data_IF_539458853909
#
_entry.id   IF_539458853909
#
_cell.length_a   1.000
_cell.length_b   1.000
_cell.length_c   1.000
_cell.angle_alpha   90.00
_cell.angle_beta   90.00
_cell.angle_gamma   90.00
#
_symmetry.space_group_name_H-M   'P 1'
#
loop_
_entity.id
_entity.type
_entity.pdbx_description
1 polymer ?
#
# COMPACT_ATOMS: atom_id res chain seq x y z
N UNK A 1 -20.00 7.44 -12.59
CA UNK A 1 -18.59 7.44 -12.68
C UNK A 1 -18.41 8.83 -11.89
N UNK A 2 -16.64 8.85 -11.22
CA UNK A 2 -16.52 9.46 -10.28
C UNK A 2 -16.19 10.96 -11.50
N UNK A 3 -17.29 12.23 -10.33
CA UNK A 3 -16.93 13.71 -11.19
C UNK A 3 -16.61 14.75 -10.01
N UNK A 4 -16.15 15.65 -10.66
CA UNK A 4 -16.34 16.94 -9.77
C UNK A 4 -15.19 16.85 -8.55
N UNK A 5 -14.20 15.57 -8.65
CA UNK A 5 -13.18 15.22 -7.48
C UNK A 5 -11.97 14.85 -8.36
N UNK A 6 -10.84 15.26 -7.63
CA UNK A 6 -9.35 15.19 -8.08
C UNK A 6 -9.25 13.55 -7.96
N UNK A 7 -8.58 13.13 -9.14
CA UNK A 7 -8.29 11.67 -9.11
C UNK A 7 -6.62 11.89 -9.55
N UNK A 8 -5.58 11.47 -8.17
CA UNK A 8 -4.22 11.17 -8.52
C UNK A 8 -3.92 10.26 -8.94
N UNK A 9 -4.34 8.74 -8.84
CA UNK A 9 -3.84 7.55 -9.04
C UNK A 9 -5.27 6.84 -9.76
N UNK A 10 -4.96 5.92 -10.49
CA UNK A 10 -5.51 4.62 -10.98
C UNK A 10 -5.01 3.16 -10.64
N UNK A 11 -5.51 2.76 -9.94
CA UNK A 11 -4.38 1.11 -9.60
C UNK A 11 -5.31 -0.21 -10.33
N UNK A 12 -4.75 -0.82 -11.32
CA UNK A 12 -5.79 -2.21 -11.58
C UNK A 12 -5.88 -3.04 -10.26
N UNK A 13 -6.95 -3.69 -10.35
CA UNK A 13 -7.25 -4.38 -8.87
C UNK A 13 -7.75 -5.62 -9.29
N UNK A 14 -7.25 -6.64 -10.08
CA UNK A 14 -8.19 -7.53 -10.68
C UNK A 14 -9.00 -6.75 -11.93
N UNK A 15 -10.23 -7.23 -11.95
CA UNK A 15 -11.36 -7.47 -12.48
C UNK A 15 -11.91 -5.17 -12.22
N UNK A 16 -10.75 -5.05 -11.20
CA UNK A 16 -11.53 -3.95 -10.78
C UNK A 16 -10.32 -2.63 -10.62
N UNK A 17 -10.72 -1.58 -10.39
CA UNK A 17 -9.80 -0.54 -10.33
C UNK A 17 -9.97 0.13 -9.13
N UNK A 18 -8.91 0.77 -8.61
CA UNK A 18 -8.96 1.42 -7.41
C UNK A 18 -8.08 3.26 -7.51
N UNK A 19 -9.36 3.86 -7.50
CA UNK A 19 -9.46 5.62 -8.04
C UNK A 19 -8.49 5.87 -6.76
N UNK A 20 -7.73 6.68 -6.49
CA UNK A 20 -6.78 7.22 -5.17
C UNK A 20 -7.12 8.42 -5.48
N UNK A 21 -7.57 9.17 -4.33
CA UNK A 21 -8.47 10.38 -4.33
C UNK A 21 -7.33 11.23 -2.74
N UNK A 22 -7.90 12.43 -2.61
CA UNK A 22 -6.96 13.04 -1.65
C UNK A 22 -7.87 12.23 -0.06
N UNK A 23 -8.78 12.03 -0.15
CA UNK A 23 -9.08 11.66 1.36
C UNK A 23 -9.90 9.96 1.27
N UNK A 24 -9.70 9.60 0.52
CA UNK A 24 -10.62 8.59 -0.40
C UNK A 24 -9.83 7.88 -1.07
N UNK A 25 -10.14 6.63 -1.13
CA UNK A 25 -10.14 5.20 -2.25
C UNK A 25 -11.48 4.98 -2.57
N UNK A 26 -11.85 4.88 -4.05
CA UNK A 26 -13.00 4.56 -4.60
C UNK A 26 -12.44 3.31 -5.67
N UNK A 27 -13.38 2.04 -5.43
CA UNK A 27 -13.45 1.19 -6.03
C UNK A 27 -13.79 0.99 -7.34
N UNK A 28 -13.80 0.99 -8.38
CA UNK A 28 -14.58 1.28 -9.80
C UNK A 28 -14.32 -0.12 -10.50
N UNK A 29 -15.19 -0.54 -11.37
CA UNK A 29 -15.68 -1.76 -12.31
C UNK A 29 -14.90 -1.06 -13.91
N UNK A 30 -15.23 -1.89 -14.56
CA UNK A 30 -14.28 -2.08 -15.85
C UNK A 30 -15.24 -0.82 -16.60
N UNK A 31 -16.79 -0.45 -16.13
CA UNK A 31 -17.28 0.44 -16.70
C UNK A 31 -16.94 1.98 -16.28
N UNK A 32 -16.38 1.84 -15.31
CA UNK A 32 -16.52 2.99 -14.10
C UNK A 32 -17.61 3.58 -13.28
N UNK A 33 -17.83 2.54 -13.23
CA UNK A 33 -18.63 2.85 -11.98
C UNK A 33 -18.20 2.39 -10.90
N UNK A 34 -18.75 3.70 -9.46
CA UNK A 34 -18.20 3.44 -8.11
C UNK A 34 -18.89 2.21 -7.99
N UNK A 35 -18.40 0.93 -7.23
CA UNK A 35 -19.04 -0.06 -6.99
C UNK A 35 -18.61 0.00 -4.97
N UNK A 36 -17.73 0.58 -4.62
CA UNK A 36 -17.23 0.50 -3.18
C UNK A 36 -16.29 2.07 -2.96
N UNK A 37 -16.07 2.56 -1.58
CA UNK A 37 -15.15 3.14 -1.39
C UNK A 37 -14.82 3.61 0.01
N UNK A 38 -13.59 3.68 0.15
CA UNK A 38 -13.08 3.82 1.80
C UNK A 38 -12.62 5.29 2.00
N UNK A 39 -13.08 6.00 3.36
CA UNK A 39 -12.91 7.40 3.67
C UNK A 39 -11.85 7.39 4.71
N UNK A 40 -10.73 7.67 4.44
CA UNK A 40 -9.61 7.74 5.07
C UNK A 40 -9.71 9.06 6.55
N UNK A 41 -10.77 9.33 6.54
CA UNK A 41 -11.33 9.87 8.11
C UNK A 41 -10.61 10.93 8.28
N UNK A 42 -10.14 11.42 9.28
CA UNK A 42 -9.12 12.63 9.29
C UNK A 42 -7.72 12.66 9.53
N UNK A 43 -7.38 10.93 9.30
CA UNK A 43 -6.09 10.82 9.02
C UNK A 43 -5.57 11.29 7.06
N UNK A 44 -4.45 11.20 7.21
CA UNK A 44 -3.33 11.60 5.68
C UNK A 44 -2.99 10.20 4.86
N UNK A 45 -3.35 10.25 3.74
CA UNK A 45 -3.04 8.78 2.62
C UNK A 45 -1.97 9.30 2.42
N UNK A 46 -0.73 8.46 2.85
CA UNK A 46 0.66 8.70 2.24
C UNK A 46 0.45 7.65 1.16
N UNK A 47 0.29 6.73 1.30
CA UNK A 47 0.41 5.46 0.00
C UNK A 47 -0.46 4.60 -0.20
N UNK A 48 -1.03 4.19 -1.62
CA UNK A 48 -2.00 3.36 -1.71
C UNK A 48 -0.83 2.37 -2.75
N UNK A 49 -0.99 1.04 -2.92
CA UNK A 49 -1.12 0.19 -3.61
C UNK A 49 -1.71 -0.82 -3.27
N UNK A 50 -2.15 -1.88 -4.45
CA UNK A 50 -2.99 -2.84 -4.79
C UNK A 50 -2.89 -4.13 -4.64
N UNK A 51 -3.20 -5.49 -3.76
CA UNK A 51 -2.99 -7.07 -4.28
C UNK A 51 -3.99 -7.51 -4.60
N UNK A 52 -4.31 -8.72 -4.72
CA UNK A 52 -5.47 -9.46 -5.14
C UNK A 52 -6.56 -9.39 -4.20
N UNK A 53 -7.70 -8.78 -5.08
CA UNK A 53 -8.81 -8.43 -3.64
C UNK A 53 -8.75 -7.60 -2.95
N UNK A 54 -7.79 -6.68 -2.49
CA UNK A 54 -7.32 -5.83 -1.23
C UNK A 54 -6.91 -4.69 -2.24
N UNK A 55 -6.74 -3.42 -1.72
CA UNK A 55 -5.94 -1.89 -1.20
C UNK A 55 -4.99 -1.73 -0.07
N UNK A 56 -3.99 -1.90 0.30
CA UNK A 56 -3.28 -1.64 1.03
C UNK A 56 -2.97 -0.17 1.45
N UNK A 57 -3.54 0.61 1.93
CA UNK A 57 -3.20 2.39 2.78
C UNK A 57 -2.10 2.33 3.35
N UNK A 58 -1.54 2.96 3.82
CA UNK A 58 -0.43 4.11 4.51
C UNK A 58 -0.91 5.06 5.16
N UNK A 59 -1.58 5.05 6.38
CA UNK A 59 -1.80 6.28 6.85
C UNK A 59 -1.18 7.25 7.74
N UNK A 60 -1.29 8.53 7.61
CA UNK A 60 -0.63 9.16 8.44
C UNK A 60 -1.48 9.98 9.50
N UNK A 61 -1.31 9.54 10.51
CA UNK A 61 -1.99 10.61 12.00
C UNK A 61 -1.96 12.08 11.89
N UNK A 62 -0.60 12.13 11.47
CA UNK A 62 0.01 13.80 11.11
C UNK A 62 0.31 14.09 9.44
N UNK A 63 0.53 15.18 9.53
CA UNK A 63 0.61 16.06 7.87
C UNK A 63 1.96 15.09 7.65
N UNK A 64 2.61 15.32 8.73
CA UNK A 64 3.98 14.93 8.97
C UNK A 64 4.55 14.22 10.00
N UNK A 65 5.34 13.33 10.03
CA UNK A 65 5.68 12.72 10.89
C UNK A 65 5.69 11.04 10.75
N UNK A 66 6.41 10.37 11.59
CA UNK A 66 6.88 8.72 11.36
C UNK A 66 5.45 7.89 12.05
N UNK A 67 4.54 8.08 12.23
CA UNK A 67 3.39 7.44 12.64
C UNK A 67 2.56 7.60 11.78
N UNK A 68 2.61 6.00 11.77
CA UNK A 68 1.62 5.90 10.45
C UNK A 68 -0.06 4.84 11.01
N UNK A 69 -0.71 4.33 10.17
CA UNK A 69 -1.43 3.03 10.26
C UNK A 69 -1.25 2.50 8.54
N UNK A 70 -1.16 1.15 9.28
CA UNK A 70 -1.42 0.38 7.75
C UNK A 70 -3.05 -0.68 7.78
N UNK A 71 -3.15 0.06 6.60
CA UNK A 71 -4.93 -0.55 6.55
C UNK A 71 -5.04 -1.21 5.29
N UNK A 72 -5.51 -2.50 5.06
CA UNK A 72 -6.21 -3.09 4.33
C UNK A 72 -7.45 -3.17 4.06
N UNK A 73 -8.13 -2.94 3.60
CA UNK A 73 -9.57 -2.77 2.50
C UNK A 73 -10.13 -3.72 1.31
N UNK A 74 -11.13 -4.04 1.79
CA UNK A 74 -10.91 -5.27 0.50
C UNK A 74 -12.62 -4.36 -0.79
N UNK A 75 -12.28 -5.10 -1.34
CA UNK A 75 -13.00 -4.80 -3.14
C UNK A 75 -14.34 -4.07 -2.35
N UNK A 76 -15.42 -4.80 -1.51
CA UNK A 76 -16.51 -3.90 -0.63
C UNK A 76 -16.08 -2.51 0.27
N UNK A 77 -14.73 -2.35 0.28
CA UNK A 77 -14.41 -0.78 1.06
C UNK A 77 -14.39 -1.53 2.80
N UNK A 78 -14.88 -2.87 3.29
CA UNK A 78 -14.69 -2.83 4.50
C UNK A 78 -13.22 -3.11 4.88
N UNK A 79 -12.69 -2.81 5.84
CA UNK A 79 -11.39 -2.89 6.28
C UNK A 79 -11.24 -4.23 7.07
N UNK A 80 -10.14 -5.02 6.57
CA UNK A 80 -9.89 -5.97 6.74
C UNK A 80 -8.77 -6.20 7.88
N UNK A 81 -8.27 -5.80 8.03
CA UNK A 81 -6.93 -5.50 9.02
C UNK A 81 -6.59 -4.23 9.00
N UNK A 82 -5.70 -3.70 10.30
CA UNK A 82 -5.69 -2.32 10.64
C UNK A 82 -3.97 -2.59 11.43
N UNK A 83 -3.08 -1.80 11.43
CA UNK A 83 -1.71 -1.53 12.11
C UNK A 83 -0.60 -0.67 12.51
N UNK A 84 -0.85 0.01 13.75
CA UNK A 84 0.16 0.68 13.98
C UNK A 84 1.81 0.63 14.15
N UNK A 85 1.98 1.33 12.89
CA UNK A 85 3.77 1.24 12.35
C UNK A 85 4.36 2.75 12.63
N UNK A 86 5.59 2.33 13.07
CA UNK A 86 6.54 3.69 13.25
C UNK A 86 7.72 3.55 12.71
N UNK A 87 7.79 4.87 11.93
CA UNK A 87 9.15 4.59 11.07
C UNK A 87 9.06 5.85 10.16
N UNK A 88 10.05 6.52 9.30
CA UNK A 88 10.17 6.96 8.12
C UNK A 88 10.16 5.94 7.44
N UNK A 89 8.84 5.57 6.54
CA UNK A 89 8.56 4.52 4.72
C UNK A 89 8.92 5.47 3.66
N UNK A 90 10.04 4.76 3.26
CA UNK A 90 10.75 5.45 2.20
C UNK A 90 9.44 4.59 0.61
N UNK A 91 9.43 3.28 0.40
CA UNK A 91 8.61 2.98 -0.65
C UNK A 91 7.42 1.63 0.27
N UNK A 92 5.96 1.83 -0.81
CA UNK A 92 5.38 0.31 -0.18
C UNK A 92 5.11 0.14 -1.37
N UNK A 93 4.78 -1.41 -1.77
CA UNK A 93 4.09 -2.52 -2.45
C UNK A 93 3.55 -3.37 -2.40
N UNK A 94 2.46 -3.42 -2.93
CA UNK A 94 1.49 -5.15 -2.85
C UNK A 94 1.33 -6.12 -4.06
N UNK A 95 1.33 -7.29 -3.96
CA UNK A 95 1.42 -8.26 -4.82
C UNK A 95 0.91 -9.27 -4.66
N UNK A 96 -0.32 -9.61 -4.95
CA UNK A 96 -0.57 -10.89 -4.61
C UNK A 96 -1.00 -10.26 -2.59
N UNK A 97 -1.00 -11.52 -2.15
CA UNK A 97 -1.55 -11.35 -0.80
C UNK A 97 -0.21 -10.78 0.03
N UNK A 98 0.50 -10.08 -0.61
CA UNK A 98 1.72 -9.44 -0.04
C UNK A 98 2.15 -7.88 -0.02
N UNK A 99 2.49 -7.03 0.95
CA UNK A 99 2.63 -5.86 0.99
C UNK A 99 3.98 -5.66 1.48
N UNK A 100 5.11 -5.32 0.83
CA UNK A 100 5.90 -4.94 1.37
C UNK A 100 6.07 -3.41 2.35
N UNK A 101 6.98 -2.83 3.11
CA UNK A 101 6.64 -1.87 3.10
C UNK A 101 8.45 -1.70 3.47
N UNK A 102 8.95 -0.44 3.09
CA UNK A 102 10.51 0.14 2.68
C UNK A 102 10.36 0.69 3.79
N UNK A 103 10.80 1.06 5.28
CA UNK A 103 11.53 2.05 6.06
C UNK A 103 12.61 2.25 5.74
N UNK A 104 13.00 3.44 6.58
CA UNK A 104 14.49 4.04 6.34
C UNK A 104 15.44 3.35 6.67
N UNK A 105 15.15 1.96 7.86
CA UNK A 105 16.34 1.10 8.25
C UNK A 105 16.00 -0.27 8.46
N UNK A 106 14.25 -0.80 7.64
CA UNK A 106 14.27 -1.73 7.68
C UNK A 106 13.03 -2.32 6.61
N UNK A 107 13.16 -3.58 5.96
CA UNK A 107 11.82 -3.91 5.45
C UNK A 107 10.96 -5.13 5.85
N UNK A 108 10.00 -4.34 5.95
CA UNK A 108 9.17 -5.53 6.77
C UNK A 108 8.14 -5.91 5.68
N UNK A 109 7.88 -7.32 5.51
CA UNK A 109 6.97 -7.71 4.31
C UNK A 109 5.42 -8.52 5.36
N UNK A 110 4.24 -7.93 5.11
CA UNK A 110 3.29 -8.19 5.59
C UNK A 110 2.25 -9.01 4.35
N UNK A 111 1.08 -10.32 5.10
CA UNK A 111 0.00 -10.53 4.29
C UNK A 111 -0.95 -9.84 4.35
N UNK A 112 -2.42 -9.74 3.72
CA UNK A 112 -3.07 -9.08 3.37
C UNK A 112 -4.07 -9.00 4.99
N UNK A 113 -3.66 -9.68 5.86
CA UNK A 113 -4.31 -9.80 7.17
C UNK A 113 -3.21 -9.25 8.55
N UNK A 114 -2.51 -8.25 7.64
CA UNK A 114 -1.20 -7.14 8.33
C UNK A 114 -0.39 -8.73 9.45
N UNK A 115 -0.33 -9.71 9.47
CA UNK A 115 0.51 -10.19 9.78
C UNK A 115 1.76 -10.28 9.64
N UNK A 116 2.91 -10.25 9.95
CA UNK A 116 4.20 -9.84 9.62
C UNK A 116 4.70 -11.34 9.22
N UNK A 117 5.17 -11.64 8.13
CA UNK A 117 5.56 -12.60 7.00
C UNK A 117 7.33 -12.98 7.11
N UNK A 118 7.91 -11.59 7.07
CA UNK A 118 8.95 -11.18 6.93
C UNK A 118 9.79 -10.07 7.09
N UNK A 119 11.38 -10.48 7.45
CA UNK A 119 11.92 -8.67 7.83
C UNK A 119 13.20 -9.09 7.37
N UNK A 120 13.63 -7.45 6.93
CA UNK A 120 15.26 -7.53 6.71
C UNK A 120 16.00 -6.09 7.35
N UNK A 121 16.84 -6.11 8.05
CA UNK A 121 17.43 -5.31 8.99
C UNK A 121 18.45 -4.51 7.38
N UNK A 122 18.63 -4.79 6.91
CA UNK A 122 19.95 -4.22 6.27
C UNK A 122 19.54 -3.97 4.90
N UNK A 123 19.10 -2.61 4.65
CA UNK A 123 18.31 -2.33 3.85
C UNK A 123 19.04 -0.34 3.60
N UNK A 124 19.98 -0.08 4.26
CA UNK A 124 20.53 1.25 4.00
C UNK A 124 20.47 1.90 3.32
N UNK A 125 20.96 0.98 2.03
CA UNK A 125 21.07 1.81 0.64
C UNK A 125 19.77 1.54 -0.08
N UNK A 126 19.22 0.99 0.05
CA UNK A 126 17.55 0.94 -0.43
C UNK A 126 16.84 1.98 -0.75
N UNK A 127 16.17 2.42 -1.76
CA UNK A 127 14.84 3.94 -1.72
C UNK A 127 13.81 2.82 -2.68
N UNK A 128 13.44 1.88 -2.83
CA UNK A 128 12.52 1.17 -3.34
C UNK A 128 12.41 -0.15 -3.38
N UNK A 129 11.17 -0.24 -3.28
CA UNK A 129 11.07 -1.60 -2.89
C UNK A 129 9.40 -2.37 -4.11
N UNK A 130 9.89 -3.40 -4.83
CA UNK A 130 8.29 -3.72 -5.82
C UNK A 130 8.66 -5.72 -5.30
N UNK A 131 6.80 -5.45 -4.48
CA UNK A 131 6.89 -6.90 -3.99
C UNK A 131 6.28 -7.45 -5.19
N UNK A 132 6.71 -9.09 -5.14
CA UNK A 132 5.98 -10.10 -6.32
C UNK A 132 5.58 -10.83 -5.16
N UNK A 133 4.29 -11.72 -6.60
CA UNK A 133 2.93 -12.04 -5.43
C UNK A 133 3.94 -13.69 -4.91
N UNK A 134 5.00 -13.99 -5.22
CA UNK A 134 5.69 -15.71 -4.89
C UNK A 134 6.13 -15.02 -3.76
N UNK A 135 6.14 -13.74 -3.01
CA UNK A 135 6.83 -13.65 -1.36
C UNK A 135 8.33 -13.02 -1.58
N UNK A 136 8.89 -12.91 -2.82
CA UNK A 136 10.22 -11.71 -3.27
C UNK A 136 9.84 -10.88 -3.57
N UNK A 137 11.14 -10.17 -3.49
CA UNK A 137 11.07 -8.12 -3.36
C UNK A 137 12.03 -8.13 -3.96
N UNK A 138 12.28 -7.26 -5.00
CA UNK A 138 12.99 -6.46 -5.36
C UNK A 138 13.25 -5.04 -4.89
N UNK A 139 14.81 -4.89 -4.43
CA UNK A 139 15.48 -3.65 -3.30
C UNK A 139 15.85 -2.89 -4.47
N UNK A 140 16.07 -1.56 -4.60
CA UNK A 140 16.85 -0.67 -5.53
C UNK A 140 16.85 0.42 -4.76
N UNK A 141 18.01 0.91 -4.43
CA UNK A 141 18.51 2.09 -4.40
C UNK A 141 19.56 3.04 -6.01
N UNK A 142 20.05 4.18 -5.43
CA UNK A 142 20.25 4.74 -6.26
C UNK A 142 21.40 3.83 -7.59
N UNK A 143 22.22 3.26 -7.40
CA UNK A 143 23.09 2.62 -8.33
C UNK A 143 23.32 1.31 -8.22
N UNK A 144 22.26 0.43 -7.36
CA UNK A 144 21.81 -0.77 -7.41
C UNK A 144 20.71 -1.74 -6.92
N UNK A 145 20.26 -2.44 -7.67
CA UNK A 145 19.44 -3.04 -7.04
C UNK A 145 19.82 -5.07 -6.78
N UNK A 146 18.69 -5.28 -5.70
CA UNK A 146 18.86 -6.44 -5.35
C UNK A 146 17.70 -7.35 -5.19
N UNK A 147 17.40 -8.51 -4.66
CA UNK A 147 16.55 -9.40 -4.84
C UNK A 147 16.33 -9.96 -3.77
N UNK A 148 15.58 -10.02 -2.89
CA UNK A 148 14.89 -10.32 -1.58
C UNK A 148 14.08 -11.82 -2.03
N UNK A 149 14.55 -13.08 -1.17
CA UNK A 149 13.86 -14.25 -1.16
C UNK A 149 13.66 -14.59 -0.32
N UNK A 150 12.08 -15.09 0.22
CA UNK A 150 11.93 -15.55 1.64
C UNK A 150 12.48 -17.28 1.77
#
# INVERSE_FOLDING_TARGET
ALTGSLIYDLIPMGSRFCAVMEEQICFLDDSGEVRAAYSCGSDYLRRVDCGDGYAALLLGRYRNGTQHRLVTVDSDGQVMASLDVDGEVLSMSAAGRYIAVLFSDRMVIYDKTLAECARLDAVSEARQVLMRADGSAVLAGSTAASLYLP
#
